data_IF_494647180247
#
_entry.id   IF_494647180247
#
_cell.length_a   1.000
_cell.length_b   1.000
_cell.length_c   1.000
_cell.angle_alpha   90.00
_cell.angle_beta   90.00
_cell.angle_gamma   90.00
#
_symmetry.space_group_name_H-M   'P 1'
#
loop_
_entity.id
_entity.type
_entity.pdbx_description
1 polymer ?
#
# COMPACT_ATOMS: atom_id res chain seq x y z
N UNK A 1 -12.77 -5.53 9.49
CA UNK A 1 -13.18 -6.53 10.38
C UNK A 1 -14.37 -6.77 11.00
N UNK A 2 -14.14 -7.59 11.79
CA UNK A 2 -15.42 -8.15 12.61
C UNK A 2 -16.17 -7.15 12.95
N UNK A 3 -15.71 -5.68 13.63
CA UNK A 3 -15.95 -5.06 14.67
C UNK A 3 -15.90 -3.52 14.02
N UNK A 4 -15.95 -3.72 12.35
CA UNK A 4 -16.08 -2.61 11.04
C UNK A 4 -17.29 -2.36 11.10
N UNK A 5 -17.91 -1.06 11.42
CA UNK A 5 -19.34 -0.97 10.60
C UNK A 5 -19.87 -1.60 9.68
N UNK A 6 -19.03 -1.72 8.79
CA UNK A 6 -19.75 -2.37 7.09
C UNK A 6 -20.00 -3.45 7.50
N UNK A 7 -19.36 -4.27 8.37
CA UNK A 7 -20.16 -5.72 8.87
C UNK A 7 -21.55 -6.06 8.71
N UNK A 8 -22.48 -4.54 9.12
CA UNK A 8 -24.18 -4.55 8.86
C UNK A 8 -24.64 -4.50 7.30
N UNK A 9 -23.71 -4.59 6.63
CA UNK A 9 -23.61 -4.64 5.02
C UNK A 9 -24.28 -5.86 4.61
N UNK A 10 -24.94 -6.37 3.51
CA UNK A 10 -25.30 -7.37 3.14
C UNK A 10 -24.50 -7.14 1.95
N UNK A 11 -23.07 -7.88 1.78
CA UNK A 11 -22.23 -7.62 0.75
C UNK A 11 -22.77 -9.24 -0.16
N UNK A 12 -22.84 -8.92 -1.53
CA UNK A 12 -22.20 -9.41 -2.92
C UNK A 12 -21.23 -10.77 -2.95
N UNK A 13 -20.39 -10.06 -2.49
CA UNK A 13 -19.59 -10.76 -2.48
C UNK A 13 -17.96 -10.09 -0.94
N UNK A 14 -17.86 -10.82 -0.35
CA UNK A 14 -15.94 -10.33 0.22
C UNK A 14 -14.67 -10.42 -0.20
N UNK A 15 -14.35 -9.32 0.19
CA UNK A 15 -12.81 -9.23 -0.20
C UNK A 15 -11.87 -9.22 0.56
N UNK A 16 -10.66 -9.56 0.63
CA UNK A 16 -9.92 -9.33 1.47
C UNK A 16 -8.05 -9.42 0.99
N UNK A 17 -7.52 -8.13 1.24
CA UNK A 17 -6.56 -7.87 0.67
C UNK A 17 -5.29 -8.34 1.42
N UNK A 18 -3.83 -8.33 1.20
CA UNK A 18 -2.87 -9.08 1.93
C UNK A 18 -3.22 -8.82 3.08
N UNK A 19 -2.52 -9.70 4.54
CA UNK A 19 -2.66 -9.57 5.53
C UNK A 19 -1.15 -9.32 6.42
N UNK A 20 -0.59 -8.06 6.66
CA UNK A 20 0.36 -7.69 7.69
C UNK A 20 0.19 -7.57 9.30
N UNK A 21 1.21 -7.65 9.62
CA UNK A 21 1.03 -6.57 11.14
C UNK A 21 0.69 -5.29 11.55
N UNK A 22 -0.85 -4.93 12.07
CA UNK A 22 -0.87 -3.60 11.93
C UNK A 22 -1.87 -3.69 13.20
N UNK A 23 -2.44 -2.51 14.10
CA UNK A 23 -3.13 -2.50 15.04
C UNK A 23 -3.60 -3.68 15.75
N UNK A 24 -1.62 -4.39 16.23
CA UNK A 24 -1.57 -5.64 16.90
C UNK A 24 -2.25 -6.03 18.53
N UNK A 25 -1.98 -4.27 19.29
CA UNK A 25 -3.04 -4.14 20.51
C UNK A 25 -4.30 -4.76 20.21
N UNK A 26 -4.97 -4.25 19.03
CA UNK A 26 -6.59 -5.01 19.12
C UNK A 26 -6.62 -6.32 18.15
N UNK A 27 -6.06 -6.04 16.84
CA UNK A 27 -6.16 -7.35 16.52
C UNK A 27 -5.51 -8.87 16.25
N UNK A 28 -4.42 -8.24 17.36
CA UNK A 28 -3.81 -10.12 18.55
C UNK A 28 -2.01 -9.50 17.59
N UNK A 29 -1.26 -10.85 18.13
CA UNK A 29 -0.27 -10.65 17.40
C UNK A 29 0.60 -11.59 16.77
N UNK A 30 -0.07 -12.27 16.23
CA UNK A 30 -0.13 -13.20 15.22
C UNK A 30 -0.99 -13.15 13.85
N UNK A 31 -0.59 -13.18 12.63
CA UNK A 31 -1.08 -13.36 11.06
C UNK A 31 -2.55 -13.80 11.39
N UNK A 32 -2.32 -14.93 11.85
CA UNK A 32 -3.42 -16.00 12.19
C UNK A 32 -4.64 -15.48 13.13
N UNK A 33 -4.67 -14.68 14.11
CA UNK A 33 -5.31 -13.73 14.71
C UNK A 33 -5.65 -12.44 14.35
N UNK A 34 -5.01 -11.62 13.34
CA UNK A 34 -5.35 -10.79 12.37
C UNK A 34 -6.19 -11.43 11.34
N UNK A 35 -5.60 -11.99 10.56
CA UNK A 35 -6.66 -12.98 9.99
C UNK A 35 -7.91 -13.19 10.32
N UNK A 36 -8.02 -13.49 11.41
CA UNK A 36 -9.85 -14.12 11.98
C UNK A 36 -10.41 -13.07 11.87
N UNK A 37 -9.60 -11.64 12.59
CA UNK A 37 -10.48 -10.62 13.09
C UNK A 37 -11.01 -9.66 11.29
N UNK A 38 -10.33 -9.96 10.36
CA UNK A 38 -10.68 -9.81 9.21
C UNK A 38 -11.41 -10.61 8.45
N UNK A 39 -11.31 -11.98 8.47
CA UNK A 39 -12.05 -12.88 7.95
C UNK A 39 -13.68 -12.91 8.69
N UNK A 40 -13.98 -11.82 9.68
CA UNK A 40 -14.84 -11.41 10.21
C UNK A 40 -16.31 -11.25 9.40
N UNK A 41 -15.49 -10.16 8.33
CA UNK A 41 -16.53 -9.79 6.90
C UNK A 41 -16.96 -11.08 6.22
N UNK A 42 -16.66 -12.70 6.20
CA UNK A 42 -17.14 -12.76 5.76
C UNK A 42 -18.99 -13.71 6.10
N UNK A 43 -19.40 -13.65 5.30
CA UNK A 43 -20.98 -13.85 5.25
C UNK A 43 -21.45 -15.38 5.01
N UNK A 44 -22.58 -15.77 5.61
CA UNK A 44 -23.39 -16.97 5.24
C UNK A 44 -23.48 -17.33 3.70
N UNK A 45 -22.93 -18.26 2.76
CA UNK A 45 -23.41 -18.39 1.64
C UNK A 45 -22.63 -17.27 0.84
N UNK A 46 -22.18 -16.31 0.94
CA UNK A 46 -21.63 -14.86 0.35
C UNK A 46 -20.14 -15.68 -0.50
N UNK A 47 -19.59 -15.83 -1.68
CA UNK A 47 -18.58 -15.81 -1.91
C UNK A 47 -17.48 -14.81 -1.34
N UNK A 48 -15.87 -15.27 -1.66
CA UNK A 48 -14.68 -14.12 -0.43
C UNK A 48 -13.65 -14.86 -1.81
N UNK A 49 -13.15 -13.80 -2.27
CA UNK A 49 -11.99 -13.40 -2.76
C UNK A 49 -11.10 -13.37 -2.05
N UNK A 50 -9.61 -13.41 -1.73
CA UNK A 50 -8.97 -13.31 -1.25
C UNK A 50 -7.12 -13.51 -1.94
N UNK A 51 -6.15 -12.59 -1.23
CA UNK A 51 -4.70 -12.84 -1.03
C UNK A 51 -4.43 -14.59 -0.40
N UNK A 52 -3.63 -15.67 -1.02
CA UNK A 52 -3.15 -16.37 -0.91
C UNK A 52 -1.90 -16.35 -0.60
N UNK A 53 -1.48 -15.75 0.45
CA UNK A 53 -0.26 -15.41 1.01
C UNK A 53 0.19 -16.95 1.79
N UNK A 54 1.48 -17.42 1.52
CA UNK A 54 2.05 -18.74 2.42
C UNK A 54 2.44 -18.19 3.83
N UNK A 55 1.49 -17.48 4.85
CA UNK A 55 1.72 -16.88 5.91
C UNK A 55 0.68 -17.30 6.69
N UNK A 56 -0.05 -18.38 6.31
CA UNK A 56 -0.80 -18.99 7.57
C UNK A 56 -2.64 -18.15 7.11
N UNK A 57 -2.33 -17.06 6.85
CA UNK A 57 -3.35 -16.26 6.85
C UNK A 57 -4.72 -16.65 5.87
N UNK A 58 -4.55 -17.09 4.73
CA UNK A 58 -5.32 -17.79 4.03
C UNK A 58 -5.82 -19.17 4.35
N UNK A 59 -5.37 -19.91 4.95
CA UNK A 59 -5.74 -20.75 5.69
C UNK A 59 -6.99 -20.48 6.82
N UNK A 60 -7.31 -19.56 7.46
CA UNK A 60 -7.82 -19.06 8.45
C UNK A 60 -8.68 -18.71 7.83
N UNK A 61 -9.06 -17.85 6.66
CA UNK A 61 -9.83 -17.59 5.31
C UNK A 61 -10.69 -18.87 4.94
N UNK A 62 -10.09 -19.62 4.79
CA UNK A 62 -11.09 -20.83 4.18
C UNK A 62 -11.51 -21.58 4.96
N UNK A 63 -10.91 -22.10 6.87
CA UNK A 63 -11.36 -22.19 7.64
C UNK A 63 -12.98 -21.78 7.93
N UNK A 64 -12.99 -20.52 7.90
CA UNK A 64 -13.89 -19.41 8.37
C UNK A 64 -15.18 -19.44 7.34
N UNK A 65 -14.30 -19.21 6.06
CA UNK A 65 -15.79 -19.52 4.63
C UNK A 65 -16.22 -21.10 4.58
N UNK A 66 -15.64 -21.86 4.79
CA UNK A 66 -16.18 -23.42 5.24
C UNK A 66 -17.40 -23.42 6.20
N UNK A 67 -17.12 -22.69 7.36
CA UNK A 67 -17.50 -22.51 8.41
C UNK A 67 -18.70 -21.78 8.45
N UNK A 68 -19.19 -21.04 7.08
CA UNK A 68 -19.85 -19.97 6.93
C UNK A 68 -20.51 -20.81 5.20
N UNK A 69 -20.65 -22.04 4.30
CA UNK A 69 -20.65 -22.61 4.00
C UNK A 69 -20.84 -21.65 2.23
N UNK A 70 -19.34 -20.64 2.38
CA UNK A 70 -19.18 -19.13 1.37
C UNK A 70 -18.24 -20.15 0.59
N UNK A 71 -18.08 -19.79 -0.65
CA UNK A 71 -17.35 -19.89 -1.82
C UNK A 71 -16.25 -19.43 -1.68
N UNK A 72 -14.80 -19.85 -1.76
CA UNK A 72 -13.75 -19.21 -1.23
C UNK A 72 -12.55 -18.88 -3.03
N UNK A 73 -11.98 -17.67 -3.15
CA UNK A 73 -11.08 -17.76 -4.44
C UNK A 73 -9.95 -17.52 -3.46
N UNK A 74 -8.87 -17.96 -3.74
CA UNK A 74 -7.74 -17.51 -3.15
C UNK A 74 -6.75 -17.40 -4.94
N UNK A 75 -6.09 -15.65 -4.48
CA UNK A 75 -5.27 -15.81 -5.93
C UNK A 75 -3.54 -15.77 -5.21
N UNK A 76 -2.67 -16.24 -5.85
CA UNK A 76 -1.57 -16.48 -5.39
C UNK A 76 -0.38 -15.23 -6.13
N UNK A 77 0.54 -14.92 -5.91
CA UNK A 77 1.31 -14.04 -5.80
C UNK A 77 2.07 -14.77 -7.60
N UNK A 78 2.20 -15.92 -7.47
CA UNK A 78 3.31 -17.28 -8.65
C UNK A 78 1.71 -17.24 -9.51
N UNK A 79 0.73 -16.64 -9.55
CA UNK A 79 -0.07 -16.79 -10.87
C UNK A 79 0.04 -15.04 -11.50
N UNK A 80 0.88 -14.10 -10.85
CA UNK A 80 1.09 -12.74 -11.24
C UNK A 80 2.18 -12.91 -12.38
N UNK A 81 2.37 -12.16 -13.30
CA UNK A 81 3.83 -12.28 -13.81
C UNK A 81 3.65 -10.79 -14.39
N UNK A 82 4.88 -9.50 -13.91
CA UNK A 82 5.20 -8.47 -14.18
C UNK A 82 6.06 -8.89 -15.48
N UNK A 83 5.72 -8.30 -16.87
CA UNK A 83 5.52 -8.36 -18.16
C UNK A 83 7.13 -7.15 -18.20
N UNK A 84 6.46 -6.03 -17.70
CA UNK A 84 7.16 -4.31 -17.77
C UNK A 84 6.69 -3.55 -17.04
N UNK A 85 8.04 -3.03 -16.58
CA UNK A 85 8.02 -2.02 -15.23
C UNK A 85 8.18 -0.61 -15.91
N UNK A 86 7.82 0.23 -16.42
CA UNK A 86 7.99 1.65 -16.67
C UNK A 86 7.69 2.68 -15.69
N UNK A 87 8.36 3.85 -16.05
CA UNK A 87 7.99 5.26 -14.44
C UNK A 87 6.91 4.95 -13.77
N UNK A 88 5.61 5.20 -14.27
CA UNK A 88 3.97 5.20 -14.21
C UNK A 88 3.78 4.53 -14.50
N UNK A 89 3.80 3.28 -14.72
CA UNK A 89 2.89 1.90 -15.12
C UNK A 89 3.87 0.30 -14.94
N UNK A 90 2.72 -0.48 -14.89
CA UNK A 90 3.31 -1.67 -14.48
C UNK A 90 2.66 -2.78 -15.56
N UNK A 91 3.19 -3.36 -16.20
CA UNK A 91 2.19 -4.27 -17.89
C UNK A 91 2.62 -5.99 -17.25
N UNK A 92 1.70 -6.58 -16.43
CA UNK A 92 1.70 -7.25 -16.34
C UNK A 92 0.38 -8.58 -16.82
N UNK A 93 0.23 -9.70 -16.09
CA UNK A 93 -0.78 -11.07 -17.11
C UNK A 93 -0.97 -11.63 -15.52
N UNK A 94 -2.04 -12.27 -15.52
CA UNK A 94 -2.54 -13.15 -14.69
C UNK A 94 -2.61 -14.79 -15.64
N UNK A 95 -2.33 -15.56 -14.80
CA UNK A 95 -2.39 -16.77 -14.99
C UNK A 95 -3.16 -17.74 -13.95
N UNK A 96 -4.06 -17.61 -13.63
CA UNK A 96 -5.31 -18.71 -12.47
C UNK A 96 -5.74 -19.58 -12.52
N UNK A 97 -6.19 -20.54 -12.23
CA UNK A 97 -6.97 -21.49 -11.61
C UNK A 97 -8.10 -21.06 -12.40
N UNK A 98 -8.62 -19.70 -12.08
CA UNK A 98 -9.68 -19.34 -12.41
C UNK A 98 -10.16 -18.57 -13.72
N UNK A 99 -8.96 -17.91 -14.41
CA UNK A 99 -9.18 -17.33 -15.40
C UNK A 99 -7.53 -17.24 -15.94
N UNK A 100 -7.63 -16.77 -17.40
CA UNK A 100 -6.06 -16.45 -17.63
C UNK A 100 -6.19 -14.81 -18.65
N UNK A 101 -5.95 -13.64 -18.40
CA UNK A 101 -5.32 -12.24 -18.79
C UNK A 101 -4.33 -12.18 -18.82
N UNK A 102 -3.96 -11.97 -20.16
CA UNK A 102 -2.56 -10.68 -20.84
C UNK A 102 -2.92 -9.70 -20.96
N UNK A 103 -1.74 -8.99 -21.29
CA UNK A 103 -1.24 -7.99 -21.19
C UNK A 103 -2.43 -6.40 -20.71
N UNK A 104 -2.48 -6.71 -19.17
CA UNK A 104 -3.01 -5.75 -18.40
C UNK A 104 -2.01 -4.77 -17.87
N UNK A 105 -2.59 -3.89 -17.64
CA UNK A 105 -1.51 -1.91 -17.57
C UNK A 105 -2.33 -1.76 -16.30
N UNK A 106 -1.59 -1.58 -15.04
CA UNK A 106 -1.78 -0.60 -14.22
C UNK A 106 -0.83 0.28 -14.18
N UNK A 107 -1.22 1.71 -13.88
CA UNK A 107 -0.97 2.56 -13.63
C UNK A 107 -0.38 3.18 -12.43
N UNK A 108 0.23 2.48 -12.22
CA UNK A 108 1.43 2.92 -10.90
C UNK A 108 3.00 2.71 -10.83
N UNK A 109 3.52 2.97 -10.15
CA UNK A 109 4.99 2.71 -9.36
C UNK A 109 5.40 1.97 -8.79
N UNK A 110 4.13 1.77 -7.82
CA UNK A 110 3.92 0.47 -7.03
C UNK A 110 4.19 -0.97 -7.12
N UNK A 111 4.78 -1.44 -7.19
CA UNK A 111 4.76 -3.41 -7.58
C UNK A 111 3.30 -4.29 -6.86
N UNK A 112 2.95 -3.78 -5.16
CA UNK A 112 1.87 -4.00 -4.86
C UNK A 112 0.54 -3.63 -5.67
N UNK A 113 0.47 -2.87 -6.32
CA UNK A 113 -0.91 -2.88 -6.99
C UNK A 113 -1.15 -3.57 -7.98
N UNK A 114 -0.45 -4.43 -8.83
CA UNK A 114 -0.38 -5.26 -9.51
C UNK A 114 -1.28 -6.50 -8.84
N UNK A 115 -1.14 -6.66 -8.01
CA UNK A 115 -1.84 -7.83 -6.78
C UNK A 115 -3.02 -7.11 -6.60
N UNK A 116 -3.03 -5.74 -6.02
CA UNK A 116 -4.39 -5.41 -5.68
C UNK A 116 -5.42 -5.59 -6.91
N UNK A 117 -5.08 -5.13 -8.47
CA UNK A 117 -5.46 -5.01 -9.35
C UNK A 117 -5.82 -6.54 -9.71
N UNK A 118 -5.04 -7.37 -9.77
CA UNK A 118 -5.26 -9.04 -10.06
C UNK A 118 -7.06 -9.54 -9.10
N UNK A 119 -6.49 -9.16 -7.66
CA UNK A 119 -7.70 -9.05 -6.72
C UNK A 119 -8.93 -9.26 -7.24
N UNK A 120 -8.97 -7.57 -7.40
CA UNK A 120 -10.16 -6.88 -8.32
C UNK A 120 -10.65 -7.65 -9.91
N UNK A 121 -9.49 -8.47 -10.03
CA UNK A 121 -10.08 -8.85 -11.36
C UNK A 121 -10.44 -10.23 -10.84
N UNK A 122 -10.37 -10.52 -9.85
CA UNK A 122 -11.00 -12.15 -9.16
C UNK A 122 -12.60 -11.39 -9.03
N UNK A 123 -12.36 -10.37 -7.92
CA UNK A 123 -13.51 -10.35 -7.63
C UNK A 123 -14.88 -10.01 -8.60
N UNK A 124 -14.30 -8.91 -9.77
CA UNK A 124 -15.41 -9.04 -10.97
C UNK A 124 -15.27 -10.27 -11.85
N UNK A 125 -14.69 -11.49 -11.62
CA UNK A 125 -14.98 -12.45 -12.59
C UNK A 125 -15.49 -13.15 -11.61
N UNK A 126 -15.75 -13.21 -10.37
CA UNK A 126 -16.70 -14.28 -9.29
C UNK A 126 -18.13 -13.77 -9.83
N UNK A 127 -18.11 -12.22 -9.63
CA UNK A 127 -19.57 -11.91 -9.60
C UNK A 127 -20.17 -11.49 -11.61
N UNK A 128 -19.35 -11.73 -12.24
CA UNK A 128 -19.56 -10.98 -13.27
C UNK A 128 -19.11 -11.81 -14.54
N UNK A 129 -18.73 -13.14 -14.67
CA UNK A 129 -18.27 -14.51 -15.37
C UNK A 129 -18.05 -13.91 -16.62
N UNK A 130 -19.19 -13.49 -17.36
CA UNK A 130 -19.25 -13.55 -18.59
C UNK A 130 -18.94 -11.85 -19.47
N UNK A 131 -18.01 -10.83 -18.10
CA UNK A 131 -17.20 -9.62 -18.41
C UNK A 131 -15.96 -10.01 -19.18
N UNK A 132 -15.83 -8.80 -20.45
CA UNK A 132 -15.34 -9.31 -21.54
C UNK A 132 -13.73 -9.21 -21.30
N UNK A 133 -12.16 -9.30 -21.53
CA UNK A 133 -11.41 -8.81 -21.07
C UNK A 133 -11.00 -7.69 -21.48
N UNK A 134 -11.26 -7.24 -22.32
CA UNK A 134 -11.31 -5.99 -22.95
C UNK A 134 -11.91 -4.59 -22.36
N UNK A 135 -12.91 -5.16 -21.52
CA UNK A 135 -13.07 -4.66 -20.19
C UNK A 135 -12.91 -4.47 -19.38
N UNK A 136 -12.27 -5.58 -18.61
CA UNK A 136 -11.43 -5.41 -18.00
C UNK A 136 -9.73 -4.32 -18.25
N UNK A 137 -9.60 -4.85 -18.49
CA UNK A 137 -7.65 -4.29 -19.72
C UNK A 137 -8.53 -2.51 -19.49
N UNK A 138 -9.29 -2.05 -20.16
CA UNK A 138 -10.08 -0.68 -20.10
C UNK A 138 -10.33 -0.20 -18.37
N UNK A 139 -10.94 -0.92 -17.50
CA UNK A 139 -11.23 -0.92 -16.24
C UNK A 139 -10.04 -0.81 -15.58
N UNK A 140 -9.15 -1.19 -15.53
CA UNK A 140 -7.45 -1.61 -14.90
C UNK A 140 -6.73 -0.07 -15.15
N UNK A 141 -6.76 0.06 -16.71
CA UNK A 141 -5.93 1.43 -16.65
C UNK A 141 -6.79 2.80 -16.67
N UNK A 142 -7.66 2.60 -16.38
CA UNK A 142 -8.21 3.71 -15.62
C UNK A 142 -8.56 4.14 -13.87
N UNK A 143 -8.07 2.81 -13.66
CA UNK A 143 -7.73 2.97 -11.74
C UNK A 143 -7.38 3.35 -11.49
N UNK A 144 -7.77 4.93 -10.42
CA UNK A 144 -6.64 5.34 -9.58
C UNK A 144 -7.02 5.56 -8.01
N UNK A 145 -6.10 5.71 -7.24
CA UNK A 145 -6.34 5.48 -5.69
C UNK A 145 -5.65 6.47 -5.35
N UNK A 146 -6.25 7.39 -4.60
CA UNK A 146 -5.71 8.68 -3.83
C UNK A 146 -4.96 7.94 -3.29
N UNK A 147 -3.31 8.67 -2.70
CA UNK A 147 -2.65 8.40 -1.76
C UNK A 147 -1.90 7.11 -1.56
N UNK A 148 -1.80 6.19 -2.74
CA UNK A 148 -1.37 4.81 -2.86
C UNK A 148 -0.16 5.08 -4.07
N UNK A 149 0.89 5.02 -3.64
CA UNK A 149 1.86 5.77 -4.75
C UNK A 149 1.30 6.78 -5.81
N UNK A 150 0.94 7.70 -5.79
CA UNK A 150 0.18 8.76 -6.16
C UNK A 150 0.72 9.91 -6.68
N UNK A 151 1.20 9.75 -8.05
CA UNK A 151 2.33 10.82 -8.65
C UNK A 151 1.21 12.05 -8.53
N UNK A 152 1.56 13.60 -7.96
CA UNK A 152 0.42 14.22 -7.65
C UNK A 152 1.43 15.55 -8.39
N UNK A 153 2.64 15.45 -8.65
CA UNK A 153 3.40 15.97 -9.89
C UNK A 153 4.57 15.61 -10.59
N UNK A 154 5.33 16.06 -11.46
CA UNK A 154 6.18 15.40 -12.04
C UNK A 154 7.36 14.47 -11.06
N UNK A 155 7.60 13.91 -11.17
CA UNK A 155 8.25 13.09 -10.14
C UNK A 155 8.33 13.37 -9.12
N UNK A 156 7.02 13.14 -8.18
CA UNK A 156 6.34 13.75 -6.69
C UNK A 156 5.09 12.80 -6.61
N UNK A 157 5.42 12.40 -5.44
CA UNK A 157 4.43 11.23 -5.08
C UNK A 157 4.01 11.00 -3.68
N UNK A 158 3.09 10.83 -3.64
CA UNK A 158 2.27 10.51 -1.87
C UNK A 158 2.05 8.95 -1.86
N UNK A 159 2.57 8.32 -0.67
CA UNK A 159 1.80 7.58 -0.28
C UNK A 159 1.60 7.04 1.39
N UNK A 160 0.66 6.93 1.46
CA UNK A 160 -0.17 6.71 2.60
C UNK A 160 0.32 5.52 3.57
N UNK A 161 1.08 5.17 3.51
CA UNK A 161 1.64 3.95 4.07
C UNK A 161 2.01 4.11 5.43
N UNK A 162 1.54 3.53 6.19
CA UNK A 162 1.82 3.88 8.11
C UNK A 162 1.62 2.45 8.97
N UNK A 163 2.38 2.00 8.39
CA UNK A 163 2.65 0.35 8.98
C UNK A 163 3.78 -0.33 8.37
N UNK A 164 4.33 -1.06 9.17
CA UNK A 164 5.47 -1.94 8.71
C UNK A 164 5.59 -2.68 7.75
N UNK A 165 4.04 -3.46 7.51
CA UNK A 165 4.06 -4.44 6.36
C UNK A 165 3.44 -2.94 5.11
N UNK A 166 3.07 -2.08 5.19
CA UNK A 166 2.93 -1.14 4.03
C UNK A 166 4.06 -0.37 3.75
N UNK A 167 5.13 0.12 4.55
CA UNK A 167 6.31 0.01 4.23
C UNK A 167 7.39 -0.80 3.46
N UNK A 168 7.51 -2.47 3.86
CA UNK A 168 8.05 -3.22 3.39
C UNK A 168 7.32 -3.16 1.33
N UNK A 169 6.10 -3.46 1.29
CA UNK A 169 5.42 -3.07 0.09
C UNK A 169 6.43 -2.10 -0.80
N UNK A 170 6.45 -0.62 -0.06
CA UNK A 170 7.54 0.60 -0.58
C UNK A 170 8.88 0.23 -1.12
N UNK A 171 9.15 -0.74 0.10
CA UNK A 171 10.80 -1.15 0.00
C UNK A 171 10.89 -1.98 -1.30
N UNK A 172 9.78 -3.12 -1.07
CA UNK A 172 10.03 -3.77 -2.74
C UNK A 172 9.88 -3.02 -4.29
N UNK A 173 9.10 -2.21 -3.73
CA UNK A 173 8.78 -1.20 -5.03
C UNK A 173 9.63 -0.49 -5.68
N UNK A 174 10.79 -0.01 -5.04
CA UNK A 174 11.76 0.96 -4.95
C UNK A 174 12.98 0.15 -4.83
N UNK A 175 13.32 -0.65 -4.52
CA UNK A 175 14.33 -1.51 -4.43
C UNK A 175 15.15 -1.57 -5.77
N UNK A 176 14.26 -1.98 -6.88
CA UNK A 176 14.75 -2.26 -8.39
C UNK A 176 14.63 -1.03 -8.91
N UNK A 177 14.21 -0.21 -8.49
CA UNK A 177 14.54 1.23 -9.19
C UNK A 177 15.46 1.86 -9.18
N UNK A 178 16.49 2.19 -10.62
CA UNK A 178 17.39 3.06 -10.99
C UNK A 178 17.34 4.15 -11.14
N UNK A 179 15.96 4.90 -10.07
CA UNK A 179 16.28 6.03 -9.83
C UNK A 179 16.46 6.45 -8.43
N UNK A 180 16.97 8.06 -8.39
CA UNK A 180 17.08 8.43 -7.31
C UNK A 180 16.65 8.88 -6.25
N UNK A 181 16.17 8.98 -5.12
CA UNK A 181 14.89 9.19 -3.93
C UNK A 181 15.07 10.16 -2.87
N UNK A 182 14.45 11.30 -2.98
CA UNK A 182 14.17 12.25 -1.47
C UNK A 182 12.88 11.37 -0.97
N UNK A 183 13.46 11.52 0.48
CA UNK A 183 12.23 11.36 1.55
C UNK A 183 11.59 12.44 2.19
N UNK A 184 9.90 12.96 2.12
CA UNK A 184 9.90 13.17 3.44
C UNK A 184 8.77 12.58 4.09
N UNK A 185 9.31 12.64 5.77
CA UNK A 185 8.04 11.61 6.22
C UNK A 185 7.94 12.17 7.75
N UNK A 186 6.83 11.83 7.58
CA UNK A 186 5.90 12.52 9.22
C UNK A 186 4.56 10.86 9.07
N UNK A 187 5.08 10.42 10.49
CA UNK A 187 4.48 9.96 10.93
C UNK A 187 3.50 10.04 12.67
N UNK A 188 2.31 9.22 12.88
CA UNK A 188 1.64 8.99 14.24
C UNK A 188 2.36 8.35 15.20
N UNK A 189 2.26 9.18 16.52
CA UNK A 189 3.30 8.19 17.48
C UNK A 189 2.63 7.14 18.07
N UNK A 190 1.82 6.77 17.80
CA UNK A 190 0.66 5.45 17.79
C UNK A 190 1.42 4.20 16.71
N UNK A 191 2.02 4.51 15.97
CA UNK A 191 2.61 3.75 14.98
C UNK A 191 3.91 3.19 15.62
N UNK A 192 4.01 2.01 14.98
CA UNK A 192 5.30 1.06 15.02
C UNK A 192 6.64 2.01 13.56
N UNK A 193 6.68 3.42 14.42
CA UNK A 193 7.74 4.05 13.38
C UNK A 193 9.07 3.60 13.38
N UNK A 194 9.85 2.96 14.84
CA UNK A 194 11.27 2.17 14.50
C UNK A 194 11.29 1.62 13.31
N UNK A 195 9.90 0.45 13.43
CA UNK A 195 10.36 -0.76 12.62
C UNK A 195 10.27 -0.04 10.74
N UNK A 196 9.28 0.46 10.96
CA UNK A 196 9.32 1.38 9.48
C UNK A 196 10.67 2.12 9.15
N UNK A 197 11.06 3.19 9.88
CA UNK A 197 12.49 3.55 9.50
C UNK A 197 13.53 2.52 9.40
N UNK A 198 13.82 1.77 10.03
CA UNK A 198 14.29 0.66 10.17
C UNK A 198 14.35 -0.29 8.60
N UNK A 199 12.84 -0.56 8.19
CA UNK A 199 13.14 -0.72 6.96
C UNK A 199 13.23 0.14 5.80
N UNK A 200 12.61 1.31 6.01
CA UNK A 200 13.19 2.71 4.98
C UNK A 200 14.59 3.40 5.23
N UNK A 201 15.63 2.78 6.15
CA UNK A 201 16.78 3.48 6.31
C UNK A 201 17.96 2.14 5.30
N UNK A 202 17.33 1.37 4.97
CA UNK A 202 18.19 0.42 3.76
C UNK A 202 17.93 0.71 2.05
N UNK A 203 17.07 1.63 2.00
CA UNK A 203 17.00 2.06 0.65
C UNK A 203 17.90 3.55 0.70
N UNK A 204 18.84 3.59 -0.52
CA UNK A 204 19.70 4.61 -0.56
C UNK A 204 18.88 5.93 -0.90
N UNK A 205 18.43 6.64 -0.11
CA UNK A 205 17.69 7.68 -0.04
C UNK A 205 19.29 9.15 -0.29
N UNK A 206 19.11 9.80 -1.18
CA UNK A 206 19.70 11.42 -1.23
C UNK A 206 19.55 12.28 -0.09
N UNK A 207 18.31 12.41 0.36
CA UNK A 207 18.10 13.01 1.68
C UNK A 207 16.75 12.61 1.86
N UNK A 208 16.69 13.20 3.29
CA UNK A 208 15.45 12.69 4.52
C UNK A 208 15.26 14.19 5.22
N UNK A 209 13.81 14.22 4.62
CA UNK A 209 12.98 15.29 4.96
C UNK A 209 12.29 15.21 6.24
N UNK A 210 12.46 15.14 7.60
CA UNK A 210 11.43 14.92 8.61
C UNK A 210 10.34 16.04 8.93
N UNK A 211 9.31 15.58 8.97
CA UNK A 211 8.60 16.67 9.46
C UNK A 211 7.54 16.07 10.47
N UNK A 212 6.27 17.44 11.36
CA UNK A 212 5.04 17.27 11.94
C UNK A 212 3.86 17.15 10.94
N UNK A 213 3.09 16.33 11.25
CA UNK A 213 1.65 16.45 10.74
C UNK A 213 1.14 17.08 11.77
N UNK A 214 -0.13 18.21 10.64
CA UNK A 214 -1.13 18.87 11.30
C UNK A 214 -1.99 17.89 12.51
N UNK A 215 -1.95 17.55 13.31
CA UNK A 215 -2.46 16.29 14.46
C UNK A 215 -1.75 16.30 15.78
N UNK A 216 -2.28 16.44 16.76
CA UNK A 216 -1.82 15.84 18.19
C UNK A 216 -1.35 14.65 18.34
N UNK A 217 -1.55 13.99 17.31
CA UNK A 217 -0.92 12.24 17.40
C UNK A 217 0.49 12.16 16.23
N UNK A 218 0.86 13.37 15.76
CA UNK A 218 2.30 13.52 15.43
C UNK A 218 3.57 12.72 15.96
N UNK A 219 4.01 11.66 15.79
CA UNK A 219 5.23 11.67 16.49
C UNK A 219 6.62 12.78 16.86
N UNK A 220 7.14 12.40 17.84
CA UNK A 220 8.24 13.54 17.81
C UNK A 220 9.42 14.45 16.89
N UNK A 221 9.35 14.89 15.91
CA UNK A 221 10.41 14.78 14.80
C UNK A 221 11.92 14.43 15.75
N UNK A 222 12.21 14.66 16.54
CA UNK A 222 13.91 14.57 17.40
C UNK A 222 13.37 12.61 17.41
N UNK A 223 12.79 12.23 18.11
CA UNK A 223 13.14 10.82 18.21
C UNK A 223 13.37 9.96 17.05
N UNK A 224 12.10 10.29 15.87
CA UNK A 224 11.99 10.16 14.42
C UNK A 224 13.31 10.28 13.90
N UNK A 225 14.33 11.65 14.00
CA UNK A 225 15.39 12.02 13.16
C UNK A 225 16.40 10.86 13.87
N UNK A 226 16.13 10.94 14.75
CA UNK A 226 17.32 9.60 15.46
C UNK A 226 17.66 8.18 14.96
N UNK A 227 16.35 7.74 15.02
CA UNK A 227 16.22 6.50 14.29
C UNK A 227 16.56 6.42 13.21
N UNK A 228 16.14 7.79 12.14
CA UNK A 228 16.81 7.84 10.62
C UNK A 228 18.25 7.91 10.43
N UNK A 229 18.93 8.40 11.34
CA UNK A 229 20.34 8.47 11.85
C UNK A 229 21.27 7.04 12.06
N UNK A 230 20.34 5.89 12.93
CA UNK A 230 20.98 4.69 13.37
C UNK A 230 20.84 3.75 11.92
N UNK A 231 19.47 3.91 11.16
CA UNK A 231 19.31 2.73 9.92
C UNK A 231 19.78 3.74 8.53
N UNK A 232 19.97 4.90 8.31
CA UNK A 232 20.19 5.27 7.33
C UNK A 232 21.70 6.04 7.48
N UNK A 233 22.82 5.32 7.31
CA UNK A 233 24.18 6.19 7.93
C UNK A 233 24.24 6.72 6.63
N UNK A 234 24.90 7.87 6.75
CA UNK A 234 25.72 8.71 5.69
C UNK A 234 24.56 9.58 4.99
N UNK A 235 23.31 9.15 5.17
CA UNK A 235 22.19 9.95 4.78
C UNK A 235 22.01 11.48 5.31
N UNK A 236 22.35 12.79 4.52
CA UNK A 236 22.11 13.89 4.93
C UNK A 236 20.45 13.92 5.16
N UNK A 237 20.45 14.07 6.82
CA UNK A 237 18.41 14.10 7.37
C UNK A 237 18.21 15.77 8.22
N UNK A 238 16.93 16.32 7.29
CA UNK A 238 16.55 17.15 7.67
C UNK A 238 15.38 17.30 8.38
N UNK A 239 15.26 18.59 9.69
CA UNK A 239 13.90 18.33 10.06
C UNK A 239 13.25 19.74 9.81
N UNK A 240 11.89 19.64 9.96
CA UNK A 240 11.05 21.43 10.32
C UNK A 240 9.96 21.09 10.68
N UNK A 241 9.70 22.17 11.39
CA UNK A 241 8.72 22.18 12.23
C UNK A 241 7.16 22.23 11.46
N UNK A 242 7.08 22.32 10.31
CA UNK A 242 5.58 21.90 9.50
C UNK A 242 6.08 21.13 7.80
N UNK A 243 4.85 20.78 7.81
CA UNK A 243 4.90 20.12 6.21
C UNK A 243 5.29 20.70 4.78
N UNK A 244 4.80 21.88 5.04
CA UNK A 244 4.64 22.91 4.03
C UNK A 244 6.17 23.29 4.14
N UNK A 245 7.09 23.85 5.04
CA UNK A 245 8.51 24.35 4.73
C UNK A 245 9.13 23.08 4.07
N UNK A 246 8.78 21.87 4.69
CA UNK A 246 9.16 20.77 4.55
C UNK A 246 9.29 20.67 3.00
N UNK A 247 8.09 19.85 2.44
CA UNK A 247 7.68 20.23 1.02
C UNK A 247 8.39 21.19 -0.24
N UNK A 248 7.93 22.50 0.07
CA UNK A 248 8.79 23.58 -0.56
C UNK A 248 10.36 23.45 -0.40
N UNK A 249 10.98 23.08 0.65
CA UNK A 249 12.37 22.41 0.63
C UNK A 249 12.83 21.37 -0.36
N UNK A 250 12.12 20.26 -0.36
CA UNK A 250 12.39 19.17 -0.62
C UNK A 250 12.52 19.48 -2.35
N UNK A 251 11.47 20.11 -2.73
CA UNK A 251 10.76 20.45 -4.01
C UNK A 251 12.57 21.64 -4.81
N UNK A 252 13.15 22.60 -3.89
CA UNK A 252 13.99 23.38 -4.29
C UNK A 252 15.14 22.39 -4.31
N UNK A 253 15.38 21.74 -2.78
CA UNK A 253 16.97 20.80 -3.13
C UNK A 253 16.69 19.62 -4.30
N UNK A 254 15.70 19.33 -5.20
CA UNK A 254 15.38 18.34 -6.17
C UNK A 254 15.88 19.12 -7.21
N UNK A 255 17.06 18.29 -7.90
CA UNK A 255 17.18 18.24 -9.35
C UNK A 255 16.71 17.25 -10.75
N UNK A 256 16.69 16.06 -10.05
CA UNK A 256 15.98 15.35 -11.07
C UNK A 256 15.63 14.04 -10.31
N UNK A 257 15.95 13.75 -8.98
CA UNK A 257 15.22 12.79 -8.12
C UNK A 257 13.73 12.66 -8.43
N UNK A 258 13.15 11.48 -8.16
CA UNK A 258 12.25 11.10 -7.55
C UNK A 258 11.67 11.57 -5.54
N UNK A 259 11.02 12.77 -5.46
CA UNK A 259 9.96 13.03 -4.07
C UNK A 259 9.31 12.31 -3.81
N UNK A 260 9.11 10.98 -2.42
CA UNK A 260 8.24 10.01 -1.58
C UNK A 260 7.76 11.26 -0.72
N UNK A 261 6.51 11.30 -0.22
CA UNK A 261 6.03 11.48 0.72
C UNK A 261 5.32 10.82 1.64
N UNK A 262 5.79 10.29 2.50
CA UNK A 262 5.38 8.77 3.38
C UNK A 262 4.92 9.07 4.88
N UNK A 263 4.66 7.89 5.31
CA UNK A 263 4.21 7.76 6.81
C UNK A 263 2.76 8.03 7.38
N UNK A 264 2.25 8.36 6.69
CA UNK A 264 1.02 8.95 6.89
C UNK A 264 -0.26 9.33 6.24
N UNK A 265 -1.33 8.85 6.26
CA UNK A 265 -2.48 9.77 5.31
C UNK A 265 -2.72 11.10 5.53
N UNK A 266 -2.51 11.56 6.86
CA UNK A 266 -2.32 13.04 7.12
C UNK A 266 -2.04 13.89 6.21
N UNK A 267 -0.24 13.32 6.70
CA UNK A 267 0.85 13.57 5.40
C UNK A 267 0.56 13.71 3.97
N UNK A 268 0.49 12.51 3.32
CA UNK A 268 -0.38 12.26 2.27
C UNK A 268 -1.50 13.76 1.99
N UNK A 269 -2.28 13.90 2.09
CA UNK A 269 -3.66 15.05 2.51
C UNK A 269 -3.16 16.02 2.64
N UNK A 270 -2.19 16.69 3.66
CA UNK A 270 -1.80 17.75 3.38
C UNK A 270 -0.67 18.38 2.34
N UNK A 271 0.42 17.40 1.50
CA UNK A 271 1.43 17.79 0.84
C UNK A 271 0.17 17.76 -0.83
N UNK A 272 -1.00 16.81 -0.97
CA UNK A 272 -1.78 16.79 -2.09
C UNK A 272 -2.58 18.69 -2.27
N UNK A 273 -3.10 18.86 -0.95
CA UNK A 273 -3.52 20.39 -0.80
C UNK A 273 -2.05 21.67 -0.75
N UNK A 274 -1.27 20.94 -0.36
CA UNK A 274 0.11 22.40 -0.73
C UNK A 274 0.56 22.05 -2.63
N UNK A 275 0.28 20.91 -2.93
CA UNK A 275 0.57 20.82 -4.54
C UNK A 275 -0.39 21.40 -5.25
N UNK A 276 -1.32 21.68 -5.15
CA UNK A 276 -2.92 22.50 -5.39
C UNK A 276 -2.10 23.75 -5.56
N UNK A 277 -1.38 24.40 -4.49
CA UNK A 277 -1.12 25.96 -4.56
C UNK A 277 -0.01 26.09 -4.89
N UNK A 278 1.00 25.52 -5.20
CA UNK A 278 1.95 25.26 -6.10
C UNK A 278 2.48 24.83 -7.24
N UNK A 279 1.82 23.86 -7.86
CA UNK A 279 1.78 23.33 -9.25
C UNK A 279 0.13 23.95 -10.04
#
# INVERSE_FOLDING_TARGET
GRLDATVLSNPVLSVITSISYDHTEILGDTIEQIAAEKAGIIKEGIPVVAIDEENGAFSVIERTAKEKNAPVYGLKSQELTILKKCENTIDFSINSRYYKISNLKVKSYASYQVQNAALAVLAVKVLLPEVSQDVIREGIVKMYWPGRMEEIAENVYVDGAHNPGAVHQIYNSLTDSDKEWLLLFAVCSDKDYSEMIRVLGRLPWKRIYITKIDSARGADTAAVKQCFKEEAAGCPIYEYDNARTAFETALKDREYENLLCLGSLYLAGEIKDFATTIF
#
